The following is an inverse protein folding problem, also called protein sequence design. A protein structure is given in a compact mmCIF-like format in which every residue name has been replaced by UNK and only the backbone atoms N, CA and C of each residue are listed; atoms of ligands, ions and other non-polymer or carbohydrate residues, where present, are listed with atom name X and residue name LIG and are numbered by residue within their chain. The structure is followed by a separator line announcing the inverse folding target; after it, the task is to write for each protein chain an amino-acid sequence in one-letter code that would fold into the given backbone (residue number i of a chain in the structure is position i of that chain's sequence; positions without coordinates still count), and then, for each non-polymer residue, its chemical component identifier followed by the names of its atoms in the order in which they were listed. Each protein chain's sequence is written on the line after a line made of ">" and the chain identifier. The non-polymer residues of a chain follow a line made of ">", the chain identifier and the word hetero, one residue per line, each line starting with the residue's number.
data_IF_478523635655
#
_entry.id   IF_478523635655
#
_cell.length_a   1.000
_cell.length_b   1.000
_cell.length_c   1.000
_cell.angle_alpha   90.00
_cell.angle_beta   90.00
_cell.angle_gamma   90.00
#
_symmetry.space_group_name_H-M   'P 1'
#
loop_
_entity.id
_entity.type
_entity.pdbx_description
1 polymer ?
#
# COMPACT_ATOMS: atom_id res chain seq x y z
N UNK A 1 -51.40 33.08 -42.09
CA UNK A 1 -52.39 32.52 -41.26
C UNK A 1 -52.69 31.58 -41.00
N UNK A 2 -53.15 31.34 -39.66
CA UNK A 2 -52.81 30.81 -38.52
C UNK A 2 -51.89 29.90 -38.17
N UNK A 3 -51.13 30.67 -36.88
CA UNK A 3 -51.30 29.90 -35.14
C UNK A 3 -51.93 28.82 -34.89
N UNK A 4 -50.92 28.49 -33.76
CA UNK A 4 -50.88 27.62 -32.92
C UNK A 4 -49.85 27.05 -32.02
N UNK A 5 -49.12 27.66 -31.07
CA UNK A 5 -49.51 28.01 -29.35
C UNK A 5 -50.11 26.88 -28.69
N UNK A 6 -49.07 26.98 -27.51
CA UNK A 6 -49.30 25.61 -26.38
C UNK A 6 -48.45 24.21 -26.47
N UNK A 7 -47.30 24.62 -25.20
CA UNK A 7 -47.20 24.20 -23.81
C UNK A 7 -47.42 23.23 -23.51
N UNK A 8 -46.65 22.32 -23.16
CA UNK A 8 -46.29 21.46 -21.93
C UNK A 8 -44.45 21.13 -21.63
N UNK A 9 -44.32 22.20 -20.59
CA UNK A 9 -44.11 21.56 -19.13
C UNK A 9 -43.21 20.29 -19.36
N UNK A 10 -41.95 20.35 -18.29
CA UNK A 10 -41.55 19.56 -17.31
C UNK A 10 -40.15 18.44 -17.65
N UNK A 11 -39.01 19.09 -17.53
CA UNK A 11 -38.06 18.26 -17.74
C UNK A 11 -36.87 18.86 -17.03
N UNK A 12 -35.92 19.06 -15.81
CA UNK A 12 -35.43 19.63 -15.50
C UNK A 12 -34.02 19.06 -16.18
N UNK A 13 -33.08 19.37 -15.97
CA UNK A 13 -31.56 19.39 -16.60
C UNK A 13 -31.10 17.78 -16.63
N UNK A 14 -30.19 16.79 -17.05
CA UNK A 14 -29.62 15.85 -16.85
C UNK A 14 -28.54 16.72 -15.62
N UNK A 15 -27.76 16.68 -14.57
CA UNK A 15 -26.79 16.90 -13.60
C UNK A 15 -25.60 16.69 -14.70
N UNK A 16 -24.35 17.22 -14.71
CA UNK A 16 -23.18 17.11 -15.58
C UNK A 16 -22.96 16.14 -14.24
N UNK A 17 -22.16 15.16 -14.75
CA UNK A 17 -20.72 14.13 -14.18
C UNK A 17 -19.70 13.96 -15.32
N UNK A 18 -18.93 15.21 -15.21
CA UNK A 18 -17.18 15.66 -15.89
C UNK A 18 -17.00 13.92 -16.43
N UNK A 19 -16.84 14.17 -17.68
CA UNK A 19 -16.06 13.31 -18.61
C UNK A 19 -14.14 13.60 -18.15
N UNK A 20 -14.13 12.26 -17.76
CA UNK A 20 -12.91 12.14 -16.72
C UNK A 20 -11.91 11.95 -18.47
N UNK A 21 -11.19 13.23 -18.62
CA UNK A 21 -10.18 13.33 -19.94
C UNK A 21 -9.07 12.58 -19.19
N UNK A 22 -9.13 10.87 -19.76
CA UNK A 22 -8.40 10.04 -19.57
C UNK A 22 -6.72 10.72 -20.49
N UNK A 23 -6.03 10.76 -19.59
CA UNK A 23 -4.97 10.81 -20.15
C UNK A 23 -4.14 9.86 -20.89
N UNK A 24 -4.03 10.10 -22.10
CA UNK A 24 -3.75 8.70 -23.19
C UNK A 24 -2.16 9.02 -22.89
N UNK A 25 -1.70 7.88 -21.77
CA UNK A 25 -0.17 7.55 -21.93
C UNK A 25 0.38 6.45 -23.16
N UNK A 26 0.62 7.30 -24.05
CA UNK A 26 0.75 6.92 -25.43
C UNK A 26 1.56 5.40 -25.66
N UNK A 27 1.92 4.42 -26.97
CA UNK A 27 2.47 3.55 -27.31
C UNK A 27 3.29 3.14 -26.45
N UNK A 28 4.21 3.53 -25.85
CA UNK A 28 5.18 3.86 -25.09
C UNK A 28 5.21 2.59 -23.48
N UNK A 29 4.44 3.42 -22.99
CA UNK A 29 3.46 2.43 -21.67
C UNK A 29 3.25 1.24 -21.78
N UNK A 30 2.38 0.81 -23.21
CA UNK A 30 2.34 -0.77 -23.59
C UNK A 30 3.53 -1.55 -24.03
N UNK A 31 4.38 -0.98 -24.85
CA UNK A 31 5.86 -1.28 -24.72
C UNK A 31 6.50 -2.06 -23.88
N UNK A 32 6.39 -1.05 -22.91
CA UNK A 32 7.07 -1.77 -21.64
C UNK A 32 6.71 -2.55 -20.85
N UNK A 33 5.62 -2.38 -20.64
CA UNK A 33 4.50 -3.80 -20.31
C UNK A 33 4.30 -4.48 -21.12
N UNK A 34 4.43 -4.36 -22.34
CA UNK A 34 4.40 -5.78 -23.14
C UNK A 34 6.05 -6.89 -22.96
N UNK A 35 7.07 -6.31 -23.29
CA UNK A 35 8.39 -6.36 -22.65
C UNK A 35 8.64 -7.07 -21.43
N UNK A 36 7.98 -6.35 -20.33
CA UNK A 36 7.77 -7.15 -19.19
C UNK A 36 7.53 -8.41 -18.69
N UNK A 37 5.84 -8.75 -19.44
CA UNK A 37 5.04 -9.89 -19.98
C UNK A 37 5.56 -10.67 -20.49
N UNK A 38 6.07 -10.30 -21.49
CA UNK A 38 6.80 -11.07 -22.30
C UNK A 38 8.18 -12.26 -21.96
N UNK A 39 9.08 -11.14 -21.03
CA UNK A 39 10.36 -12.00 -20.51
C UNK A 39 9.69 -12.83 -19.23
N UNK A 40 8.57 -12.60 -18.47
CA UNK A 40 8.05 -12.88 -17.51
C UNK A 40 6.98 -14.14 -18.23
N UNK A 41 6.98 -15.47 -17.85
CA UNK A 41 6.16 -15.97 -19.00
C UNK A 41 5.01 -16.08 -18.32
N UNK A 42 4.39 -15.51 -17.07
CA UNK A 42 3.12 -16.02 -16.17
C UNK A 42 2.45 -14.74 -16.32
N UNK A 43 2.32 -13.64 -16.59
CA UNK A 43 1.47 -12.52 -16.24
C UNK A 43 1.01 -11.41 -17.04
N UNK A 44 -0.15 -11.81 -18.06
CA UNK A 44 -1.33 -10.77 -18.19
C UNK A 44 -2.65 -11.48 -18.09
N UNK A 45 -3.71 -10.38 -17.25
CA UNK A 45 -4.47 -10.42 -18.09
C UNK A 45 -4.82 -9.05 -18.69
N UNK A 46 -4.69 -8.28 -19.80
CA UNK A 46 -5.40 -8.07 -21.52
C UNK A 46 -7.27 -7.83 -21.10
N UNK A 47 -7.33 -7.87 -19.69
CA UNK A 47 -9.52 -7.72 -19.92
C UNK A 47 -9.61 -6.40 -19.15
N UNK A 48 -10.46 -5.74 -19.17
CA UNK A 48 -10.44 -4.46 -18.30
C UNK A 48 -11.27 -5.24 -16.69
N UNK A 49 -10.55 -5.58 -15.95
CA UNK A 49 -11.03 -5.97 -14.87
C UNK A 49 -10.19 -5.37 -13.48
N UNK A 50 -10.95 -4.73 -13.03
CA UNK A 50 -10.13 -4.06 -11.40
C UNK A 50 -9.61 -5.33 -11.04
N UNK A 51 -8.27 -5.16 -10.95
CA UNK A 51 -7.90 -6.29 -9.96
C UNK A 51 -7.83 -6.04 -8.31
N UNK A 52 -8.64 -6.73 -7.92
CA UNK A 52 -9.05 -6.55 -6.83
C UNK A 52 -8.12 -6.74 -5.35
N UNK A 53 -6.64 -7.21 -5.94
CA UNK A 53 -6.12 -7.78 -4.87
C UNK A 53 -4.75 -6.81 -3.86
N UNK A 54 -5.46 -5.53 -3.85
CA UNK A 54 -4.24 -4.67 -3.00
C UNK A 54 -5.10 -3.59 -2.05
N UNK A 55 -6.21 -3.39 -2.21
CA UNK A 55 -6.95 -2.23 -1.60
C UNK A 55 -7.30 -2.57 0.20
N UNK A 56 -7.41 -4.28 0.35
CA UNK A 56 -7.29 -4.14 1.75
C UNK A 56 -6.21 -5.09 2.57
N UNK A 57 -5.31 -5.55 1.58
CA UNK A 57 -4.00 -5.89 1.71
C UNK A 57 -2.99 -4.94 2.08
N UNK A 58 -3.16 -3.65 1.24
CA UNK A 58 -2.53 -2.10 1.71
C UNK A 58 -2.64 -1.98 2.93
N UNK A 59 -4.05 -2.06 3.35
CA UNK A 59 -4.09 -1.33 4.55
C UNK A 59 -3.87 -1.46 5.29
N UNK A 60 -3.90 -2.86 5.49
CA UNK A 60 -3.18 -4.10 6.35
C UNK A 60 -1.99 -3.37 6.90
N UNK A 61 -1.09 -3.45 5.95
CA UNK A 61 0.35 -3.42 5.87
C UNK A 61 0.25 -1.92 6.73
N UNK A 62 0.03 -0.83 6.09
CA UNK A 62 0.19 0.51 6.10
C UNK A 62 -0.59 0.39 7.88
N UNK A 63 -1.66 -0.32 8.28
CA UNK A 63 -1.80 -0.50 9.87
C UNK A 63 -0.67 -0.83 10.77
N UNK A 64 0.21 -1.92 10.40
CA UNK A 64 1.44 -3.12 10.63
C UNK A 64 2.49 -1.84 10.82
N UNK A 65 3.05 -1.43 9.59
CA UNK A 65 3.49 -0.60 9.59
C UNK A 65 4.00 0.65 10.44
N UNK A 66 2.72 1.29 10.77
CA UNK A 66 1.90 2.45 11.70
C UNK A 66 2.50 1.87 13.21
N UNK A 67 2.02 0.75 13.61
CA UNK A 67 2.20 -0.20 14.77
C UNK A 67 3.61 0.03 15.14
N UNK A 68 4.41 -1.02 13.88
CA UNK A 68 5.94 -0.83 14.13
C UNK A 68 6.53 0.47 14.59
N UNK A 69 5.96 1.37 13.88
CA UNK A 69 6.65 2.83 14.40
C UNK A 69 6.70 3.32 15.77
N UNK A 70 5.39 3.23 16.22
CA UNK A 70 4.93 3.34 17.43
C UNK A 70 6.01 2.21 18.70
N UNK A 71 6.19 1.14 18.27
CA UNK A 71 6.90 0.22 19.20
C UNK A 71 8.54 0.99 18.71
N UNK A 72 8.77 1.70 17.57
CA UNK A 72 10.07 1.54 17.36
C UNK A 72 10.19 3.56 18.30
N UNK A 73 9.42 3.98 18.37
CA UNK A 73 9.32 4.81 19.72
C UNK A 73 9.17 4.86 20.98
N UNK A 74 8.84 3.72 21.35
CA UNK A 74 8.69 3.20 23.10
C UNK A 74 10.16 2.27 23.02
N UNK A 75 10.83 2.33 21.64
CA UNK A 75 12.18 1.58 21.95
C UNK A 75 11.79 -0.16 22.10
N UNK A 76 10.83 -0.86 22.09
CA UNK A 76 10.18 -2.02 22.14
C UNK A 76 11.15 -2.46 20.47
N UNK A 77 11.90 -2.48 20.18
CA UNK A 77 12.42 -3.26 18.68
C UNK A 77 12.01 -4.64 18.74
N UNK A 78 11.83 -5.16 19.57
CA UNK A 78 11.55 -6.51 19.94
C UNK A 78 9.98 -6.91 18.93
N UNK A 79 8.52 -5.87 19.28
CA UNK A 79 7.56 -6.21 18.68
C UNK A 79 7.27 -4.93 17.10
N UNK A 80 8.38 -3.87 17.20
CA UNK A 80 8.64 -3.60 16.47
C UNK A 80 9.13 -4.00 15.07
N UNK A 81 9.80 -5.05 15.48
CA UNK A 81 10.53 -6.12 14.31
C UNK A 81 9.47 -7.16 13.58
N UNK A 82 8.60 -7.51 14.43
CA UNK A 82 7.55 -8.47 14.47
C UNK A 82 6.35 -7.55 13.73
N UNK A 83 5.92 -6.22 14.44
CA UNK A 83 5.16 -5.77 13.31
C UNK A 83 5.70 -5.69 11.49
N UNK A 84 6.59 -4.99 11.37
CA UNK A 84 7.40 -4.82 10.59
C UNK A 84 7.30 -5.62 9.65
N UNK A 85 7.86 -6.86 9.73
CA UNK A 85 7.51 -8.25 9.41
C UNK A 85 6.06 -8.93 8.80
N UNK A 86 4.84 -8.48 9.77
CA UNK A 86 3.65 -8.82 9.42
C UNK A 86 3.11 -7.50 8.14
N UNK A 87 3.96 -6.83 8.23
CA UNK A 87 3.54 -5.21 6.92
C UNK A 87 3.85 -6.18 5.80
N UNK A 88 5.16 -6.20 5.54
CA UNK A 88 5.93 -7.21 4.41
C UNK A 88 4.90 -8.85 4.33
N UNK A 89 4.83 -9.32 5.09
CA UNK A 89 4.16 -10.28 4.89
C UNK A 89 2.81 -9.81 4.08
N UNK A 90 2.07 -8.56 4.49
CA UNK A 90 0.67 -8.25 3.79
C UNK A 90 0.84 -7.58 2.26
N UNK A 91 2.60 -6.78 2.34
CA UNK A 91 3.02 -5.93 1.33
C UNK A 91 4.15 -6.48 0.91
N UNK A 92 4.49 -7.47 0.14
CA UNK A 92 5.94 -7.56 0.16
C UNK A 92 6.82 -6.46 -0.74
N UNK A 93 6.11 -5.25 -1.24
CA UNK A 93 6.35 -4.32 -1.98
C UNK A 93 6.78 -2.77 -1.10
N UNK A 94 6.00 -3.29 0.06
CA UNK A 94 5.78 -1.85 1.26
C UNK A 94 7.29 -1.74 1.14
N UNK A 95 8.29 -0.49 0.75
CA UNK A 95 9.72 -0.20 0.63
C UNK A 95 9.85 0.38 2.19
N UNK A 96 9.02 1.16 2.64
CA UNK A 96 9.07 1.80 3.99
C UNK A 96 9.42 1.15 5.10
N UNK A 97 8.70 -0.05 4.79
CA UNK A 97 8.83 -1.42 6.52
C UNK A 97 10.11 -1.84 6.09
N UNK A 98 10.71 -2.28 5.03
CA UNK A 98 12.18 -2.66 4.37
C UNK A 98 13.36 -2.37 4.93
N UNK A 99 12.90 -0.99 5.34
CA UNK A 99 13.56 0.28 5.80
C UNK A 99 13.80 -0.11 7.28
N UNK A 100 12.51 0.23 7.72
CA UNK A 100 12.17 0.47 9.50
C UNK A 100 12.55 -0.73 10.00
N UNK A 101 12.49 -1.96 9.32
CA UNK A 101 12.83 -3.12 9.48
C UNK A 101 14.38 -3.39 9.57
N UNK A 102 14.48 -2.96 8.85
CA UNK A 102 16.23 -2.99 9.17
C UNK A 102 17.20 -2.05 10.39
N UNK A 103 16.47 -1.00 10.82
CA UNK A 103 16.59 -0.02 11.22
C UNK A 103 15.94 -0.58 13.10
N UNK A 104 15.19 -1.21 12.94
CA UNK A 104 14.38 -1.68 14.04
C UNK A 104 15.67 -3.04 14.51
N UNK A 105 15.97 -3.73 13.80
CA UNK A 105 17.06 -5.39 13.75
C UNK A 105 18.12 -4.21 13.96
N UNK A 106 18.77 -3.55 13.59
CA UNK A 106 20.38 -2.77 14.28
C UNK A 106 20.20 -2.40 15.72
N UNK A 107 18.69 -1.60 16.13
CA UNK A 107 18.73 -1.10 17.49
C UNK A 107 18.88 -2.56 18.19
N UNK A 108 18.15 -3.71 18.09
CA UNK A 108 17.14 -4.83 18.76
C UNK A 108 18.71 -5.81 19.22
N UNK A 109 19.82 -5.57 18.07
CA UNK A 109 21.01 -6.30 18.57
C UNK A 109 22.27 -5.90 19.96
N UNK A 110 22.09 -5.01 20.17
CA UNK A 110 23.05 -4.06 21.44
C UNK A 110 21.23 -4.16 22.57
N UNK A 111 20.45 -4.19 22.29
CA UNK A 111 19.36 -4.67 23.46
C UNK A 111 19.65 -5.92 23.65
N UNK A 112 19.63 -6.83 23.14
CA UNK A 112 19.52 -7.96 23.36
C UNK A 112 20.84 -8.38 24.28
N UNK A 113 21.73 -7.83 23.74
CA UNK A 113 23.48 -8.13 24.43
C UNK A 113 23.14 -7.49 25.93
N UNK A 114 22.65 -5.98 26.16
CA UNK A 114 21.96 -5.18 27.19
C UNK A 114 21.34 -6.23 28.38
N UNK A 115 19.99 -6.76 27.92
CA UNK A 115 19.76 -7.53 28.50
C UNK A 115 20.05 -8.57 28.84
N UNK A 116 20.55 -9.32 28.30
CA UNK A 116 21.81 -10.70 28.97
C UNK A 116 22.63 -10.14 29.94
N UNK A 117 23.50 -8.95 29.72
CA UNK A 117 24.28 -8.57 30.42
C UNK A 117 23.46 -8.04 32.48
N UNK A 118 22.26 -7.43 31.72
CA UNK A 118 21.55 -7.43 33.02
C UNK A 118 20.96 -8.74 34.20
N UNK A 119 20.73 -9.91 32.98
CA UNK A 119 20.10 -10.76 33.51
C UNK A 119 21.32 -11.95 34.65
N UNK A 120 22.23 -11.60 33.95
CA UNK A 120 23.56 -12.24 34.42
C UNK A 120 24.24 -11.60 35.68
N UNK A 121 24.03 -10.08 35.85
CA UNK A 121 24.78 -9.64 36.84
C UNK A 121 23.22 -9.50 38.10
N UNK A 122 22.23 -10.21 37.86
CA UNK A 122 20.78 -10.53 38.65
C UNK A 122 20.91 -11.53 39.22
N UNK A 123 21.38 -12.49 38.57
CA UNK A 123 21.44 -14.27 38.77
C UNK A 123 23.12 -14.20 39.70
N UNK A 124 23.99 -13.62 39.49
CA UNK A 124 25.17 -13.41 40.12
C UNK A 124 25.49 -12.54 41.54
N UNK A 125 24.21 -12.01 41.95
CA UNK A 125 24.02 -11.49 43.37
C UNK A 125 23.47 -12.75 44.28
#
# INVERSE_FOLDING_TARGET
>A
TGTARGAAAGAHPPTRKTARRRKRWGVVELMVVGFVTLLNLDAKPALGLDVPFTAGKIKKAEELFLKGNDYLQEQDFGNAVLSYREALEADPKHADAWTNLGNAMSQAIPYSENQKKGLFNEAVK
#
